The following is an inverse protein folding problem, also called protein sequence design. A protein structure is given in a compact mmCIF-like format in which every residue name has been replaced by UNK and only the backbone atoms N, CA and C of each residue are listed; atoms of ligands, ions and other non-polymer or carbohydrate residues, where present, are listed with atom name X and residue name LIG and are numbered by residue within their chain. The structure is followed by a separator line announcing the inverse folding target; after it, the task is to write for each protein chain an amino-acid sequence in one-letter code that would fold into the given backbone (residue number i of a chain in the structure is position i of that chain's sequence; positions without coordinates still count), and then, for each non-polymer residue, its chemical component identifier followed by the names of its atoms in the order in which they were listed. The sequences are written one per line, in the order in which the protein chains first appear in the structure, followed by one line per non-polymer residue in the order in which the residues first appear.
data_IF_923835544592
#
_entry.id   IF_923835544592
#
_cell.length_a   1.000
_cell.length_b   1.000
_cell.length_c   1.000
_cell.angle_alpha   90.00
_cell.angle_beta   90.00
_cell.angle_gamma   90.00
#
_symmetry.space_group_name_H-M   'P 1'
#
loop_
_entity.id
_entity.type
_entity.pdbx_description
1 polymer ?
#
# COMPACT_ATOMS: atom_id res chain seq x y z
N UNK A 1 7.76 5.59 -28.08
CA UNK A 1 6.56 4.56 -27.56
C UNK A 1 6.28 4.90 -25.97
N UNK A 2 5.27 4.94 -25.80
CA UNK A 2 4.57 5.22 -24.80
C UNK A 2 5.51 4.34 -23.50
N UNK A 3 6.59 4.35 -22.07
CA UNK A 3 7.01 3.70 -21.16
C UNK A 3 6.86 4.19 -19.81
N UNK A 4 6.86 3.86 -18.97
CA UNK A 4 7.06 3.99 -17.42
C UNK A 4 8.30 4.62 -17.33
N UNK A 5 8.31 5.97 -16.76
CA UNK A 5 9.11 6.78 -16.88
C UNK A 5 10.58 6.42 -15.66
N UNK A 6 10.00 5.09 -14.98
CA UNK A 6 11.36 4.18 -14.31
C UNK A 6 12.05 3.42 -15.07
N UNK A 7 11.45 3.20 -16.25
CA UNK A 7 11.94 1.64 -16.69
C UNK A 7 13.41 1.97 -17.32
N UNK A 8 14.64 1.14 -17.54
CA UNK A 8 15.81 1.36 -17.87
C UNK A 8 16.25 2.07 -17.33
N UNK A 9 16.16 2.53 -15.78
CA UNK A 9 17.24 3.81 -15.07
C UNK A 9 18.28 2.99 -14.25
N UNK A 10 17.54 1.87 -13.23
CA UNK A 10 18.72 1.46 -12.73
C UNK A 10 18.75 0.02 -12.57
N UNK A 11 18.65 -0.22 -14.08
CA UNK A 11 18.50 -2.14 -14.49
C UNK A 11 17.25 -2.87 -14.57
N UNK A 12 17.74 -3.73 -15.47
CA UNK A 12 16.48 -4.96 -15.38
C UNK A 12 15.86 -5.67 -14.13
N UNK A 13 16.48 -6.46 -13.04
CA UNK A 13 15.94 -6.39 -11.83
C UNK A 13 15.18 -5.63 -11.01
N UNK A 14 15.49 -4.25 -10.94
CA UNK A 14 14.62 -2.74 -10.51
C UNK A 14 13.05 -3.23 -11.29
N UNK A 15 13.67 -3.19 -12.57
CA UNK A 15 12.35 -3.12 -13.68
C UNK A 15 11.58 -4.00 -12.81
N UNK A 16 12.14 -5.46 -13.13
CA UNK A 16 11.36 -6.59 -12.93
C UNK A 16 10.43 -6.32 -11.32
N UNK A 17 11.12 -5.86 -10.37
CA UNK A 17 10.75 -5.43 -8.93
C UNK A 17 10.05 -4.58 -8.99
N UNK A 18 9.76 -3.66 -9.56
CA UNK A 18 8.77 -2.82 -9.74
C UNK A 18 7.76 -3.20 -10.27
N UNK A 19 7.64 -4.18 -11.65
CA UNK A 19 6.18 -4.59 -11.97
C UNK A 19 5.72 -5.28 -11.15
N UNK A 20 6.48 -6.48 -10.21
CA UNK A 20 6.13 -7.13 -9.43
C UNK A 20 5.70 -6.72 -8.32
N UNK A 21 6.07 -5.93 -7.25
CA UNK A 21 5.39 -4.96 -6.47
C UNK A 21 4.25 -4.62 -6.91
N UNK A 22 4.01 -3.69 -8.29
CA UNK A 22 2.95 -3.04 -8.17
C UNK A 22 1.99 -4.08 -8.99
N UNK A 23 1.94 -5.37 -9.20
CA UNK A 23 1.06 -6.01 -9.52
C UNK A 23 0.66 -7.03 -8.34
N UNK A 24 1.51 -6.94 -7.35
CA UNK A 24 0.85 -8.05 -6.24
C UNK A 24 0.30 -6.72 -5.30
N UNK A 25 0.73 -5.29 -5.40
CA UNK A 25 0.12 -4.44 -4.62
C UNK A 25 -1.51 -4.20 -4.83
N UNK A 26 -1.67 -4.14 -6.33
CA UNK A 26 -3.10 -3.85 -6.80
C UNK A 26 -3.54 -4.86 -6.61
N UNK A 27 -3.19 -6.30 -6.85
CA UNK A 27 -3.67 -7.37 -6.30
C UNK A 27 -4.47 -7.74 -5.33
N UNK A 28 -3.41 -7.17 -3.71
CA UNK A 28 -4.23 -7.52 -2.64
C UNK A 28 -4.87 -6.22 -2.41
N UNK A 29 -4.55 -4.83 -3.00
CA UNK A 29 -5.59 -4.14 -2.75
C UNK A 29 -7.06 -4.47 -2.96
N UNK A 30 -7.16 -5.40 -4.05
CA UNK A 30 -8.61 -5.79 -5.37
C UNK A 30 -9.24 -7.05 -3.96
N UNK A 31 -8.26 -7.94 -3.69
CA UNK A 31 -8.47 -9.04 -2.89
C UNK A 31 -9.16 -8.39 -1.25
N UNK A 32 -8.52 -7.23 -0.86
CA UNK A 32 -8.97 -6.94 0.47
C UNK A 32 -10.15 -6.57 0.51
N UNK A 33 -10.29 -5.27 -0.15
CA UNK A 33 -11.58 -4.79 -0.83
C UNK A 33 -12.71 -5.60 -0.84
N UNK A 34 -12.47 -6.61 -1.84
CA UNK A 34 -13.46 -7.79 -1.98
C UNK A 34 -13.93 -8.29 -0.51
N UNK A 35 -12.70 -9.14 0.08
CA UNK A 35 -13.21 -9.82 0.86
C UNK A 35 -13.96 -8.96 2.58
N UNK A 36 -13.30 -7.81 2.73
CA UNK A 36 -14.10 -6.62 3.50
C UNK A 36 -15.40 -6.70 3.22
N UNK A 37 -15.51 -6.50 1.98
CA UNK A 37 -17.28 -6.28 1.89
C UNK A 37 -18.49 -7.27 1.21
N UNK A 38 -17.62 -8.75 1.39
CA UNK A 38 -18.16 -9.81 1.50
C UNK A 38 -18.89 -10.30 2.71
N UNK A 39 -17.93 -9.55 3.56
CA UNK A 39 -18.16 -10.10 5.05
C UNK A 39 -18.90 -8.98 6.11
N UNK A 40 -18.52 -7.70 5.86
CA UNK A 40 -19.22 -6.67 6.80
C UNK A 40 -19.61 -5.75 5.73
N UNK A 41 -20.20 -5.85 3.96
CA UNK A 41 -20.87 -5.21 3.66
C UNK A 41 -20.33 -3.43 3.77
N UNK A 42 -21.47 -3.31 3.66
CA UNK A 42 -21.39 -1.50 3.88
C UNK A 42 -20.50 -0.68 5.20
N UNK A 43 -20.55 -1.44 6.09
CA UNK A 43 -20.36 -0.92 7.51
C UNK A 43 -18.48 -1.04 7.44
N UNK A 44 -18.50 -2.74 7.10
CA UNK A 44 -16.90 -2.43 7.02
C UNK A 44 -16.10 -1.93 6.31
N UNK A 45 -16.68 -1.22 4.57
CA UNK A 45 -16.08 -0.51 4.28
C UNK A 45 -16.02 1.06 4.71
N UNK A 46 -17.07 1.33 5.59
CA UNK A 46 -17.12 2.88 5.80
C UNK A 46 -15.69 2.83 7.10
N UNK A 47 -15.72 1.78 7.62
CA UNK A 47 -14.11 2.13 8.73
C UNK A 47 -13.10 1.77 8.05
N UNK A 48 -13.10 1.19 6.57
CA UNK A 48 -11.47 0.94 5.72
C UNK A 48 -11.39 2.41 5.82
N UNK A 49 -12.28 3.07 4.67
CA UNK A 49 -12.07 3.96 4.29
C UNK A 49 -11.61 5.24 5.35
N UNK A 50 -12.67 5.25 6.26
CA UNK A 50 -12.75 6.53 7.43
C UNK A 50 -11.05 6.40 8.06
N UNK A 51 -10.72 5.00 8.34
CA UNK A 51 -9.18 4.71 8.65
C UNK A 51 -8.56 4.88 8.26
N UNK A 52 -8.48 4.80 6.70
CA UNK A 52 -7.16 5.46 5.52
C UNK A 52 -7.17 6.56 5.56
N UNK A 53 -8.40 7.27 5.53
CA UNK A 53 -8.42 8.78 5.73
C UNK A 53 -7.56 9.81 6.64
N UNK A 54 -8.04 8.79 7.79
CA UNK A 54 -7.82 9.27 9.36
C UNK A 54 -6.03 9.15 9.31
N UNK A 55 -5.76 8.11 8.64
CA UNK A 55 -4.56 7.58 8.77
C UNK A 55 -3.53 8.67 8.23
N UNK A 56 -3.73 9.23 6.46
CA UNK A 56 -3.00 10.14 5.97
C UNK A 56 -2.89 11.22 6.20
N UNK A 57 -4.26 11.72 6.76
CA UNK A 57 -4.29 13.45 7.01
C UNK A 57 -3.23 12.93 8.27
N UNK A 58 -3.30 12.01 9.30
CA UNK A 58 -2.80 12.39 11.01
C UNK A 58 -1.30 12.39 10.45
N UNK A 59 -0.66 11.38 9.42
CA UNK A 59 0.56 11.84 8.90
C UNK A 59 1.03 12.76 8.20
N UNK A 60 0.09 13.77 6.93
CA UNK A 60 0.33 15.08 6.72
C UNK A 60 0.49 16.05 7.88
N UNK A 61 -0.07 16.04 8.97
CA UNK A 61 -0.64 16.78 10.12
C UNK A 61 0.86 16.72 10.57
N UNK A 62 1.14 15.85 11.12
CA UNK A 62 2.69 15.28 12.03
C UNK A 62 3.82 16.15 11.35
N UNK A 63 3.73 15.72 10.18
CA UNK A 63 4.82 16.02 9.11
C UNK A 63 4.49 18.19 9.05
N UNK A 64 3.74 18.22 8.95
CA UNK A 64 3.39 19.99 8.92
C UNK A 64 3.56 20.13 10.38
N UNK A 65 3.22 20.01 10.95
CA UNK A 65 2.97 20.83 12.38
C UNK A 65 4.32 20.79 12.79
N UNK A 66 5.16 19.26 12.49
CA UNK A 66 6.81 19.49 12.66
C UNK A 66 8.00 20.22 12.17
N UNK A 67 6.96 20.85 10.63
CA UNK A 67 7.77 21.28 10.08
C UNK A 67 8.97 20.18 9.06
N UNK A 68 8.72 19.13 9.07
CA UNK A 68 9.48 17.85 8.92
C UNK A 68 9.75 17.25 7.11
N UNK A 69 9.00 17.99 6.72
CA UNK A 69 8.80 18.50 4.97
C UNK A 69 9.88 18.34 4.63
N UNK A 70 11.31 19.05 4.63
CA UNK A 70 12.45 19.17 4.20
C UNK A 70 13.56 17.97 4.26
N UNK A 71 13.23 17.22 5.69
CA UNK A 71 13.67 15.77 6.04
C UNK A 71 13.04 14.39 5.03
N UNK A 72 11.75 15.08 5.07
CA UNK A 72 10.97 13.87 4.03
C UNK A 72 11.35 13.88 2.65
N UNK A 73 11.55 15.26 2.04
CA UNK A 73 12.08 15.17 0.79
C UNK A 73 13.63 14.38 0.78
N UNK A 74 14.26 15.10 1.55
CA UNK A 74 15.85 14.54 1.49
C UNK A 74 16.02 13.05 1.43
N UNK A 75 15.11 12.29 2.77
CA UNK A 75 14.60 10.64 2.41
C UNK A 75 13.93 10.32 1.32
N UNK A 76 13.31 10.95 0.80
CA UNK A 76 13.05 10.01 -0.50
C UNK A 76 13.93 10.42 -1.51
N UNK A 77 14.60 11.40 -1.44
CA UNK A 77 15.48 11.41 -2.30
C UNK A 77 16.75 10.28 -2.34
N UNK A 78 16.81 9.88 -1.11
CA UNK A 78 18.23 9.33 -0.62
C UNK A 78 17.66 7.49 -1.10
N UNK A 79 15.88 7.39 -1.01
CA UNK A 79 16.01 6.28 -1.18
C UNK A 79 15.71 5.40 -2.77
N UNK A 80 15.79 5.97 -3.63
CA UNK A 80 16.36 6.05 -5.31
C UNK A 80 14.88 5.01 -5.88
N UNK A 81 14.85 4.38 -7.00
CA UNK A 81 13.54 4.02 -7.87
C UNK A 81 13.14 2.42 -7.01
N UNK A 82 14.38 1.88 -6.31
CA UNK A 82 13.81 0.20 -5.86
C UNK A 82 13.44 0.36 -4.38
N UNK A 83 13.77 1.51 -3.74
CA UNK A 83 13.48 1.52 -2.24
C UNK A 83 12.22 2.39 -2.16
N UNK A 84 11.86 3.11 -2.67
CA UNK A 84 10.66 3.44 -3.21
C UNK A 84 9.66 2.60 -3.44
N UNK A 85 9.70 1.56 -4.42
CA UNK A 85 9.04 0.15 -4.48
C UNK A 85 8.50 -0.52 -3.05
N UNK A 86 10.20 -0.70 -2.86
CA UNK A 86 10.40 -1.62 -1.79
C UNK A 86 9.07 -1.48 -0.64
N UNK A 87 9.20 -0.01 0.08
CA UNK A 87 7.87 0.46 0.66
C UNK A 87 6.55 0.24 0.19
N UNK A 88 6.46 -0.06 -0.68
CA UNK A 88 5.06 -0.07 -1.22
C UNK A 88 4.75 -1.97 -0.72
N UNK A 89 5.84 -2.68 -0.35
CA UNK A 89 5.36 -3.56 0.08
C UNK A 89 4.49 -3.84 1.89
N UNK A 90 4.43 -2.47 2.10
CA UNK A 90 4.18 -2.42 3.09
C UNK A 90 2.54 -2.53 3.30
N UNK A 91 2.32 -1.04 2.04
CA UNK A 91 0.46 -1.27 2.55
C UNK A 91 0.45 -2.62 1.45
N UNK A 92 0.76 -3.47 0.97
CA UNK A 92 0.42 -4.71 -0.08
C UNK A 92 0.26 -5.84 1.45
N UNK A 93 1.39 -6.23 2.18
CA UNK A 93 1.48 -6.57 3.25
C UNK A 93 0.09 -6.35 4.58
N UNK A 94 -0.29 -5.32 4.67
CA UNK A 94 -1.75 -5.10 5.15
C UNK A 94 -2.80 -5.45 4.55
N UNK A 95 -2.70 -5.12 3.74
CA UNK A 95 -4.13 -5.79 2.47
C UNK A 95 -3.68 -6.81 2.69
N UNK A 96 -2.84 -7.49 2.24
CA UNK A 96 -3.32 -8.94 2.56
C UNK A 96 -3.23 -9.65 3.62
N UNK A 97 -3.14 -9.04 4.76
CA UNK A 97 -3.24 -9.56 6.38
C UNK A 97 -4.21 -9.35 6.64
N UNK A 98 -4.88 -7.95 6.35
CA UNK A 98 -6.70 -7.75 6.21
C UNK A 98 -7.57 -8.72 5.81
N UNK A 99 -7.31 -9.14 4.24
CA UNK A 99 -7.74 -10.03 3.55
C UNK A 99 -7.57 -11.94 4.64
N UNK A 100 -6.72 -11.70 4.95
CA UNK A 100 -6.45 -12.86 5.68
C UNK A 100 -7.02 -12.58 7.12
N UNK A 101 -7.00 -12.11 7.84
CA UNK A 101 -7.73 -11.66 8.98
C UNK A 101 -9.28 -11.89 8.81
N UNK A 102 -9.74 -11.34 8.03
CA UNK A 102 -11.23 -11.60 7.16
C UNK A 102 -11.69 -12.82 7.34
N UNK A 103 -10.84 -13.70 6.22
CA UNK A 103 -11.11 -15.16 5.99
C UNK A 103 -10.37 -16.16 6.93
N UNK A 104 -9.82 -15.84 7.95
CA UNK A 104 -9.61 -16.47 8.94
C UNK A 104 -10.77 -17.63 10.05
N UNK A 105 -12.08 -16.68 10.30
CA UNK A 105 -13.24 -17.47 10.78
C UNK A 105 -14.55 -17.40 10.17
N UNK A 106 -14.02 -17.40 8.91
CA UNK A 106 -14.84 -18.03 7.87
C UNK A 106 -15.31 -19.99 7.91
N UNK A 107 -14.25 -20.39 8.12
CA UNK A 107 -14.34 -21.63 8.39
C UNK A 107 -15.57 -22.26 9.87
N UNK A 108 -16.71 -22.76 9.56
CA UNK A 108 -17.58 -23.50 10.81
C UNK A 108 -16.83 -24.23 11.72
N UNK A 109 -16.81 -24.20 12.51
CA UNK A 109 -15.81 -25.39 13.68
C UNK A 109 -17.65 -26.11 13.85
N UNK A 110 -17.19 -27.35 13.33
CA UNK A 110 -18.16 -28.16 13.51
C UNK A 110 -17.86 -28.99 14.75
#
# INVERSE_FOLDING_TARGET
MFNALWLGSDGFWVDLFSFFVMQLLVFFIGASIATIYMRWRMPGMLVFWSSLALAIVGAVTIITFTSSWPAVAIWFGAQGIGGIFAWLLLPAAVAGFGGFLALRRAIPKN
#
